data_IF_353480880747
#
_entry.id   IF_353480880747
#
_cell.length_a   1.000
_cell.length_b   1.000
_cell.length_c   1.000
_cell.angle_alpha   90.00
_cell.angle_beta   90.00
_cell.angle_gamma   90.00
#
_symmetry.space_group_name_H-M   'P 1'
#
loop_
_entity.id
_entity.type
_entity.pdbx_description
1 polymer ?
#
# COMPACT_ATOMS: atom_id res chain seq x y z
N UNK A 1 -13.24 12.40 -10.94
CA UNK A 1 -12.33 11.84 -11.61
C UNK A 1 -12.48 10.13 -10.99
N UNK A 2 -12.51 9.78 -11.63
CA UNK A 2 -13.09 8.05 -11.55
C UNK A 2 -11.24 7.57 -10.80
N UNK A 3 -10.91 6.96 -9.76
CA UNK A 3 -10.27 5.71 -9.88
C UNK A 3 -10.53 4.34 -9.80
N UNK A 4 -9.41 3.74 -10.63
CA UNK A 4 -9.63 2.06 -10.88
C UNK A 4 -8.37 1.47 -9.74
N UNK A 5 -9.19 0.94 -8.95
CA UNK A 5 -8.45 0.06 -7.56
C UNK A 5 -7.47 -1.17 -7.99
N UNK A 6 -6.22 -0.91 -7.83
CA UNK A 6 -5.00 -1.90 -8.16
C UNK A 6 -4.13 -1.88 -7.55
N UNK A 7 -3.59 -3.33 -7.10
CA UNK A 7 -2.10 -3.88 -6.38
C UNK A 7 -1.01 -3.81 -6.77
N UNK A 8 -0.34 -2.70 -6.66
CA UNK A 8 0.76 -2.91 -7.11
C UNK A 8 2.42 -3.51 -6.20
N UNK A 9 2.84 -3.87 -6.67
CA UNK A 9 3.93 -4.67 -6.38
C UNK A 9 5.11 -3.60 -6.22
N UNK A 10 5.18 -3.97 -4.66
CA UNK A 10 6.91 -3.02 -4.22
C UNK A 10 8.05 -3.66 -3.68
N UNK A 11 7.48 -5.00 -3.22
CA UNK A 11 9.08 -5.32 -2.87
C UNK A 11 10.06 -5.19 -3.68
N UNK A 12 10.98 -5.12 -2.47
CA UNK A 12 12.22 -4.39 -3.50
C UNK A 12 12.08 -3.21 -4.77
N UNK A 13 11.07 -2.08 -4.70
CA UNK A 13 11.07 -1.59 -5.36
C UNK A 13 11.48 -0.21 -5.34
N UNK A 14 12.33 0.58 -5.89
CA UNK A 14 13.01 1.76 -4.96
C UNK A 14 11.29 3.07 -5.31
N UNK A 15 11.18 3.22 -3.84
CA UNK A 15 10.00 4.26 -3.79
C UNK A 15 11.22 6.02 -3.03
N UNK A 16 10.36 7.18 -3.30
CA UNK A 16 10.65 8.12 -2.78
C UNK A 16 9.28 8.41 -1.89
N UNK A 17 10.00 9.24 -0.86
CA UNK A 17 9.13 10.61 -0.37
C UNK A 17 9.78 11.53 -0.03
N UNK A 18 9.35 12.80 -0.51
CA UNK A 18 9.80 14.18 -0.49
C UNK A 18 9.21 14.94 0.59
N UNK A 19 9.68 15.22 2.06
CA UNK A 19 9.56 15.72 3.20
C UNK A 19 9.67 14.81 3.84
N UNK A 20 9.98 15.59 5.31
CA UNK A 20 10.58 15.10 6.84
C UNK A 20 9.47 15.22 7.78
N UNK A 21 8.48 15.96 7.56
CA UNK A 21 7.41 16.38 8.31
C UNK A 21 6.41 14.73 8.72
N UNK A 22 5.44 15.04 9.56
CA UNK A 22 4.37 13.84 9.99
C UNK A 22 3.83 13.54 9.14
N UNK A 23 3.41 13.85 8.11
CA UNK A 23 2.71 13.18 6.49
C UNK A 23 3.34 12.43 6.18
N UNK A 24 4.91 12.49 5.65
CA UNK A 24 6.03 11.79 5.18
C UNK A 24 6.02 10.94 6.40
N UNK A 25 5.91 10.72 7.55
CA UNK A 25 5.98 9.25 8.69
C UNK A 25 4.51 8.75 8.00
N UNK A 26 3.79 9.37 8.35
CA UNK A 26 2.36 8.33 7.82
C UNK A 26 2.38 7.99 6.39
N UNK A 27 3.13 8.65 5.79
CA UNK A 27 3.11 7.64 4.04
C UNK A 27 4.45 6.74 4.27
N UNK A 28 5.33 6.73 4.97
CA UNK A 28 6.90 5.94 5.61
C UNK A 28 6.16 4.94 5.83
N UNK A 29 5.28 5.05 6.41
CA UNK A 29 4.48 3.39 7.83
C UNK A 29 3.45 2.73 7.19
N UNK A 30 2.96 3.75 5.90
CA UNK A 30 1.92 2.83 5.40
C UNK A 30 2.46 1.95 3.77
N UNK A 31 4.14 2.35 3.60
CA UNK A 31 4.34 1.91 2.33
C UNK A 31 5.53 1.01 2.73
N UNK A 32 6.31 0.86 4.11
CA UNK A 32 7.35 -0.22 4.33
C UNK A 32 5.97 -1.42 4.30
N UNK A 33 5.00 -2.05 5.15
CA UNK A 33 5.12 -3.28 5.24
C UNK A 33 4.75 -3.85 3.81
N UNK A 34 5.15 -3.11 2.48
CA UNK A 34 4.98 -3.87 1.17
C UNK A 34 6.85 -3.86 0.51
N UNK A 35 7.43 -3.74 1.68
CA UNK A 35 8.88 -3.97 0.96
C UNK A 35 9.66 -3.07 0.15
N UNK A 36 9.40 -2.02 -0.06
CA UNK A 36 9.62 -0.83 -0.70
C UNK A 36 11.04 -0.81 -0.54
N UNK A 37 12.23 -0.32 -1.48
CA UNK A 37 13.60 0.12 -1.06
C UNK A 37 13.09 1.63 -1.01
N UNK A 38 12.35 2.17 0.58
CA UNK A 38 12.09 3.71 0.34
C UNK A 38 13.61 4.78 1.05
N UNK A 39 13.49 5.39 0.01
CA UNK A 39 13.81 7.01 0.70
C UNK A 39 13.44 7.92 0.65
N UNK A 40 13.92 8.41 1.80
CA UNK A 40 12.80 9.83 1.95
C UNK A 40 14.00 10.94 2.05
N UNK A 41 13.64 12.14 1.53
CA UNK A 41 14.60 13.64 1.36
C UNK A 41 14.17 14.75 1.87
N UNK A 42 14.83 14.99 2.98
CA UNK A 42 14.36 16.11 3.11
C UNK A 42 15.69 17.19 3.87
N UNK A 43 15.56 18.38 4.20
CA UNK A 43 16.55 19.08 5.15
C UNK A 43 16.19 18.64 6.32
N UNK A 44 15.06 18.04 6.91
CA UNK A 44 15.05 18.72 8.17
C UNK A 44 14.18 17.04 8.60
N UNK A 45 14.34 15.85 9.45
CA UNK A 45 13.22 15.11 9.96
C UNK A 45 12.73 14.86 11.35
N UNK A 46 11.11 15.12 11.74
CA UNK A 46 10.48 14.69 12.84
C UNK A 46 11.20 13.30 13.40
N UNK A 47 11.70 13.55 14.45
CA UNK A 47 12.32 12.54 15.63
C UNK A 47 12.01 11.00 15.36
N UNK A 48 10.69 10.98 15.09
CA UNK A 48 10.16 9.64 14.39
C UNK A 48 9.99 8.96 13.23
N UNK A 49 10.10 9.87 12.39
CA UNK A 49 10.62 9.78 11.15
C UNK A 49 12.52 9.15 11.02
N UNK A 50 12.99 9.90 11.71
CA UNK A 50 14.79 9.32 12.17
C UNK A 50 14.59 8.01 12.74
N UNK A 51 14.07 7.57 14.01
CA UNK A 51 13.72 6.56 14.22
C UNK A 51 12.87 4.88 13.49
N UNK A 52 12.67 5.81 12.25
CA UNK A 52 12.09 4.54 11.35
C UNK A 52 12.58 3.57 10.05
N UNK A 53 12.77 2.25 11.19
CA UNK A 53 13.35 1.60 10.87
C UNK A 53 13.01 1.29 9.41
N UNK A 54 13.85 0.90 8.37
CA UNK A 54 13.19 0.36 6.54
C UNK A 54 13.33 1.53 5.99
N UNK A 55 13.85 2.76 6.50
CA UNK A 55 14.08 3.61 5.20
C UNK A 55 15.23 4.38 5.09
N UNK A 56 15.44 4.48 4.02
CA UNK A 56 17.05 5.35 3.99
C UNK A 56 16.96 6.90 4.07
N UNK A 57 17.87 8.10 4.99
CA UNK A 57 17.38 9.34 5.15
C UNK A 57 17.93 9.77 4.45
N UNK A 58 17.66 10.85 3.41
CA UNK A 58 18.87 11.83 2.87
C UNK A 58 18.51 12.92 3.06
N UNK A 59 19.61 13.89 4.05
CA UNK A 59 19.04 14.82 4.62
C UNK A 59 20.20 16.42 3.87
N UNK A 60 19.10 16.61 2.87
CA UNK A 60 19.30 17.38 1.84
C UNK A 60 18.28 18.33 1.04
N UNK A 61 18.18 19.24 0.68
CA UNK A 61 16.74 19.85 -0.43
C UNK A 61 17.02 18.52 -1.42
N UNK A 62 15.44 18.52 -2.19
CA UNK A 62 14.96 17.72 -3.05
C UNK A 62 16.07 18.03 -4.44
N UNK A 63 16.02 17.27 -5.29
CA UNK A 63 16.59 17.59 -6.77
C UNK A 63 15.92 16.78 -8.01
N UNK A 64 15.83 17.09 -8.70
CA UNK A 64 15.18 16.36 -9.51
C UNK A 64 15.32 15.58 -10.53
N UNK A 65 16.55 14.77 -10.20
CA UNK A 65 17.03 13.58 -10.70
C UNK A 65 16.26 12.56 -9.51
N UNK A 66 16.41 12.67 -8.54
CA UNK A 66 15.46 12.03 -7.25
C UNK A 66 14.55 10.75 -7.53
N UNK A 67 13.59 11.33 -8.19
CA UNK A 67 12.39 11.16 -9.11
C UNK A 67 12.93 10.35 -10.12
N UNK A 68 14.09 10.01 -10.90
CA UNK A 68 14.80 9.28 -11.33
C UNK A 68 14.37 7.72 -11.24
N UNK A 69 14.18 6.81 -11.80
CA UNK A 69 13.94 5.22 -11.84
C UNK A 69 13.10 4.87 -10.44
N UNK A 70 12.44 5.89 -9.98
CA UNK A 70 11.49 5.41 -8.56
C UNK A 70 10.30 5.00 -9.37
N UNK A 71 9.47 3.48 -8.45
CA UNK A 71 8.38 2.75 -8.53
C UNK A 71 7.19 3.52 -8.22
N UNK A 72 7.35 4.81 -7.18
CA UNK A 72 6.21 5.76 -6.79
C UNK A 72 7.13 6.68 -6.13
N UNK A 73 6.39 7.71 -6.16
CA UNK A 73 6.56 9.46 -5.72
C UNK A 73 5.82 9.93 -4.63
N UNK A 74 6.19 10.28 -3.52
CA UNK A 74 5.21 11.02 -2.58
C UNK A 74 6.00 12.55 -2.33
N UNK A 75 5.10 12.72 -2.89
CA UNK A 75 5.63 14.69 -2.33
C UNK A 75 4.51 15.32 -1.57
N UNK A 76 5.53 15.24 -0.45
CA UNK A 76 4.78 15.62 1.30
C UNK A 76 5.86 16.81 1.91
N UNK A 77 5.72 17.68 1.17
CA UNK A 77 6.68 19.07 1.90
C UNK A 77 6.09 20.26 2.38
N UNK A 78 5.98 20.50 3.15
CA UNK A 78 5.25 22.21 3.34
C UNK A 78 5.16 23.01 2.47
N UNK A 79 5.99 22.83 1.10
CA UNK A 79 5.67 23.78 0.11
C UNK A 79 5.43 22.99 -1.05
N UNK A 80 3.92 23.56 -0.76
CA UNK A 80 2.69 23.37 -2.26
C UNK A 80 3.51 24.13 -3.59
N UNK A 81 4.32 24.79 -3.50
CA UNK A 81 4.77 25.03 -5.18
C UNK A 81 5.88 23.61 -5.51
N UNK A 82 6.57 23.51 -4.35
CA UNK A 82 8.01 22.11 -4.63
C UNK A 82 6.87 20.63 -5.04
N UNK A 83 5.62 20.62 -4.23
CA UNK A 83 4.95 19.44 -4.55
C UNK A 83 4.50 19.43 -6.02
N UNK A 84 4.29 20.39 -6.49
CA UNK A 84 3.57 20.64 -8.03
C UNK A 84 4.71 20.25 -9.01
N UNK A 85 5.92 20.48 -8.50
CA UNK A 85 6.95 21.05 -9.34
C UNK A 85 7.44 18.98 -9.66
N UNK A 86 7.22 18.59 -8.44
CA UNK A 86 7.64 17.30 -8.35
C UNK A 86 6.58 16.19 -8.94
N UNK A 87 5.26 16.77 -8.96
CA UNK A 87 4.66 15.70 -9.86
C UNK A 87 4.61 16.44 -10.99
N UNK A 88 5.00 17.22 -11.65
CA UNK A 88 4.75 17.16 -13.29
C UNK A 88 6.24 16.83 -13.45
N UNK A 89 7.35 16.82 -12.82
CA UNK A 89 8.48 15.88 -13.20
C UNK A 89 7.99 13.98 -13.17
N UNK A 90 7.49 13.87 -12.16
CA UNK A 90 6.57 12.84 -11.82
C UNK A 90 5.87 12.24 -13.20
N UNK A 91 4.94 12.82 -13.55
CA UNK A 91 4.21 13.16 -14.64
C UNK A 91 5.02 12.96 -15.98
N UNK A 92 5.78 13.88 -16.14
CA UNK A 92 6.78 13.96 -17.56
C UNK A 92 6.99 12.75 -18.02
N UNK A 93 7.51 11.55 -16.50
CA UNK A 93 8.41 10.60 -16.61
C UNK A 93 7.44 9.26 -16.08
N UNK A 94 6.24 9.54 -16.30
CA UNK A 94 4.85 8.54 -16.02
C UNK A 94 5.41 7.70 -14.93
N UNK A 95 6.11 8.05 -13.92
CA UNK A 95 6.29 7.90 -12.39
C UNK A 95 4.81 8.41 -11.54
N UNK A 96 3.97 7.11 -10.83
CA UNK A 96 3.27 7.32 -10.13
C UNK A 96 3.56 8.02 -8.56
N UNK A 97 2.71 9.44 -9.06
CA UNK A 97 2.87 10.16 -7.54
C UNK A 97 1.63 10.72 -7.22
N UNK A 98 1.90 10.89 -5.56
CA UNK A 98 0.87 11.52 -4.77
C UNK A 98 1.68 12.52 -4.27
N UNK A 99 0.90 14.20 -4.71
CA UNK A 99 0.85 15.07 -3.57
C UNK A 99 -0.10 15.29 -3.30
N UNK A 100 0.46 15.74 -1.46
CA UNK A 100 -0.19 15.80 -0.22
C UNK A 100 -1.00 16.96 -0.26
N UNK A 101 -2.54 17.14 -0.32
CA UNK A 101 -3.28 18.06 -0.34
C UNK A 101 -3.31 18.84 -1.46
N UNK A 102 -2.69 18.17 -3.01
CA UNK A 102 -3.05 18.42 -3.90
C UNK A 102 -3.72 17.38 -4.84
N UNK A 103 -5.22 17.29 -4.91
CA UNK A 103 -5.51 16.21 -5.79
C UNK A 103 -5.90 16.08 -7.14
N UNK A 104 -6.04 17.07 -7.96
CA UNK A 104 -5.37 17.41 -8.95
C UNK A 104 -3.83 17.16 -9.78
N UNK A 105 -3.07 17.20 -8.57
CA UNK A 105 -1.73 16.71 -9.06
C UNK A 105 -1.42 15.09 -8.75
N UNK A 106 -2.17 14.69 -8.19
CA UNK A 106 -2.38 13.05 -7.75
C UNK A 106 -2.44 12.15 -9.45
N UNK A 107 -1.43 11.31 -9.49
CA UNK A 107 -2.13 10.37 -10.22
C UNK A 107 -2.52 8.61 -9.66
N UNK A 108 -2.32 9.04 -8.35
CA UNK A 108 -2.90 7.38 -7.32
C UNK A 108 -3.49 8.49 -6.32
N UNK A 109 -4.23 7.59 -5.30
CA UNK A 109 -4.82 7.56 -3.81
C UNK A 109 -3.96 6.80 -3.08
N UNK A 110 -3.70 6.86 -1.72
CA UNK A 110 -3.62 6.23 -1.02
C UNK A 110 -4.93 5.80 0.05
N UNK A 111 -5.28 4.89 -0.27
CA UNK A 111 -6.74 4.07 0.31
C UNK A 111 -7.12 4.33 1.40
N UNK A 112 -7.98 3.86 2.75
CA UNK A 112 -7.85 3.43 3.84
C UNK A 112 -7.64 2.12 3.81
N UNK A 113 -6.64 1.52 4.95
CA UNK A 113 -5.82 0.27 4.45
C UNK A 113 -6.33 -0.40 5.53
N UNK A 114 -6.79 -2.24 5.50
CA UNK A 114 -6.95 -3.22 6.33
C UNK A 114 -5.91 -4.02 5.89
N UNK A 115 -5.51 -4.75 6.62
CA UNK A 115 -3.77 -5.74 6.18
C UNK A 115 -3.86 -6.41 7.50
N UNK A 116 -4.30 -7.81 7.04
CA UNK A 116 -4.33 -9.21 7.89
C UNK A 116 -3.40 -9.72 7.42
N UNK A 117 -2.07 -10.28 7.78
CA UNK A 117 -1.10 -10.99 6.56
C UNK A 117 -0.75 -10.85 5.30
N UNK A 118 -1.13 -12.00 4.17
CA UNK A 118 -1.06 -11.64 3.00
C UNK A 118 -2.79 -10.93 2.50
N UNK A 119 -3.86 -10.24 2.90
CA UNK A 119 -4.76 -9.93 3.09
C UNK A 119 -4.66 -8.50 2.95
N UNK A 120 -4.91 -7.99 1.96
CA UNK A 120 -5.42 -6.35 1.81
C UNK A 120 -6.34 -5.65 1.21
N UNK A 121 -7.11 -4.97 2.06
CA UNK A 121 -8.26 -4.03 1.26
C UNK A 121 -8.31 -2.95 1.32
N UNK A 122 -8.23 -1.92 0.23
CA UNK A 122 -8.36 -1.06 -0.28
C UNK A 122 -9.27 -0.39 -0.12
N UNK A 123 -9.76 0.84 0.41
CA UNK A 123 -10.95 1.42 0.40
C UNK A 123 -10.96 3.01 0.13
N UNK A 124 -11.41 3.35 -0.72
CA UNK A 124 -11.60 4.49 -1.25
C UNK A 124 -13.19 5.50 -1.59
N UNK A 125 -13.05 6.34 -1.12
CA UNK A 125 -14.34 7.30 -1.72
C UNK A 125 -14.13 8.21 -2.94
N UNK A 126 -12.93 7.99 -3.58
CA UNK A 126 -12.69 8.74 -4.45
C UNK A 126 -12.53 9.95 -4.06
N UNK A 127 -11.84 10.10 -3.06
CA UNK A 127 -11.80 11.20 -2.36
C UNK A 127 -13.08 12.25 -1.81
N UNK A 128 -14.25 11.85 -1.64
CA UNK A 128 -15.22 12.39 -1.16
C UNK A 128 -15.43 12.83 0.13
N UNK A 129 -15.08 11.43 1.14
CA UNK A 129 -14.97 11.19 2.88
C UNK A 129 -13.77 10.75 3.14
N UNK A 130 -13.12 11.25 3.36
CA UNK A 130 -11.88 10.15 4.22
C UNK A 130 -12.98 9.99 5.35
N UNK A 131 -13.57 10.36 5.97
CA UNK A 131 -14.21 9.84 7.31
C UNK A 131 -15.13 9.00 6.99
N UNK A 132 -15.40 8.67 5.66
CA UNK A 132 -16.63 7.47 5.31
C UNK A 132 -15.41 6.42 5.22
N UNK A 133 -14.79 6.80 4.19
CA UNK A 133 -13.53 5.75 4.16
C UNK A 133 -13.08 4.96 5.47
N UNK A 134 -12.84 5.60 6.19
CA UNK A 134 -12.05 4.96 7.85
C UNK A 134 -13.35 4.37 8.35
N UNK A 135 -15.20 5.07 8.41
CA UNK A 135 -15.80 3.97 8.58
C UNK A 135 -15.79 3.06 8.11
N UNK A 136 -15.99 2.51 6.91
CA UNK A 136 -15.93 1.29 5.90
C UNK A 136 -15.22 0.64 6.82
N UNK A 137 -13.87 0.70 6.75
CA UNK A 137 -12.24 -0.09 7.15
C UNK A 137 -12.58 -0.28 8.37
N UNK A 138 -13.40 0.24 9.74
CA UNK A 138 -13.60 -0.56 11.11
C UNK A 138 -14.59 -1.51 10.84
N UNK A 139 -15.84 -1.45 9.86
CA UNK A 139 -17.16 -1.89 9.85
C UNK A 139 -16.16 -3.73 9.26
N UNK A 140 -15.01 -3.51 8.34
CA UNK A 140 -14.64 -4.47 7.73
C UNK A 140 -13.63 -5.23 8.65
N UNK A 141 -12.93 -4.32 9.49
CA UNK A 141 -11.96 -4.33 10.93
C UNK A 141 -12.44 -5.47 11.50
N UNK A 142 -13.71 -5.25 11.78
CA UNK A 142 -14.86 -5.72 13.18
C UNK A 142 -15.11 -6.95 12.40
N UNK A 143 -15.75 -7.49 10.96
CA UNK A 143 -16.06 -8.72 10.37
C UNK A 143 -15.20 -9.15 10.28
N UNK A 144 -14.11 -8.98 10.06
CA UNK A 144 -13.27 -9.93 10.02
C UNK A 144 -12.46 -11.12 11.27
N UNK A 145 -12.22 -12.21 11.05
CA UNK A 145 -12.01 -12.91 11.82
C UNK A 145 -10.90 -12.13 12.84
N UNK A 146 -10.34 -12.43 14.31
CA UNK A 146 -9.64 -11.48 15.08
C UNK A 146 -8.11 -12.49 14.88
N UNK A 147 -7.21 -11.63 15.59
CA UNK A 147 -5.72 -12.27 15.37
C UNK A 147 -5.20 -12.72 14.14
N UNK A 148 -4.20 -14.18 14.31
CA UNK A 148 -3.75 -14.33 13.35
C UNK A 148 -4.57 -15.74 11.92
N UNK A 149 -5.89 -15.79 12.72
CA UNK A 149 -6.86 -16.38 11.90
C UNK A 149 -6.77 -16.66 10.74
N UNK A 150 -6.88 -15.04 9.97
CA UNK A 150 -6.61 -14.88 8.38
C UNK A 150 -5.37 -15.24 7.71
N UNK A 151 -4.14 -15.14 8.67
CA UNK A 151 -2.90 -15.57 8.18
C UNK A 151 -3.00 -17.12 8.07
N UNK A 152 -3.49 -17.93 8.97
CA UNK A 152 -3.17 -19.20 8.69
C UNK A 152 -3.68 -19.30 7.57
N UNK A 153 -5.66 -19.36 7.59
CA UNK A 153 -6.12 -19.64 6.78
C UNK A 153 -5.55 -19.47 5.05
N UNK A 154 -5.22 -18.30 4.91
CA UNK A 154 -4.55 -17.87 3.90
C UNK A 154 -3.20 -18.74 3.42
N UNK A 155 -2.40 -19.18 4.27
CA UNK A 155 -0.90 -19.69 3.99
C UNK A 155 -1.52 -21.04 3.66
N UNK A 156 -2.47 -21.55 4.82
CA UNK A 156 -2.90 -22.87 4.65
C UNK A 156 -3.39 -22.93 3.02
N UNK A 157 -4.29 -22.43 2.56
CA UNK A 157 -4.80 -22.27 1.11
C UNK A 157 -3.71 -22.11 0.18
N UNK A 158 -2.49 -21.22 0.36
CA UNK A 158 -1.91 -20.86 -0.89
C UNK A 158 -0.66 -21.95 -0.93
N UNK A 159 -0.72 -22.65 0.34
CA UNK A 159 0.01 -23.93 0.15
C UNK A 159 -0.61 -25.47 -0.75
N UNK A 160 -2.27 -25.43 -0.79
CA UNK A 160 -2.74 -26.35 -1.62
C UNK A 160 -2.67 -26.00 -2.56
N UNK A 161 -2.65 -24.48 -3.25
CA UNK A 161 -2.89 -24.52 -5.12
C UNK A 161 -2.12 -24.85 -5.97
N UNK A 162 -0.96 -25.38 -5.84
CA UNK A 162 0.02 -26.12 -6.58
C UNK A 162 -0.07 -27.40 -6.14
N UNK A 163 -0.48 -28.52 -5.41
CA UNK A 163 -0.86 -29.60 -5.12
C UNK A 163 -1.91 -29.96 -5.74
N UNK A 164 -2.92 -28.91 -5.76
CA UNK A 164 -4.28 -29.10 -6.66
C UNK A 164 -4.73 -29.18 -7.90
N UNK A 165 -3.70 -27.91 -8.20
CA UNK A 165 -3.64 -27.54 -9.67
C UNK A 165 -2.93 -28.87 -10.51
N UNK A 166 -1.94 -29.69 -9.08
CA UNK A 166 -1.25 -30.65 -10.50
C UNK A 166 -2.31 -31.73 -10.60
N UNK A 167 -3.04 -32.02 -9.43
CA UNK A 167 -3.93 -33.14 -9.41
C UNK A 167 -5.69 -33.20 -10.18
N UNK A 168 -5.88 -32.06 -9.97
CA UNK A 168 -7.36 -31.97 -10.59
C UNK A 168 -7.25 -30.80 -11.77
N UNK A 169 -7.22 -31.53 -12.98
CA UNK A 169 -7.34 -31.04 -14.52
C UNK A 169 -8.45 -29.80 -15.06
N UNK A 170 -9.66 -30.15 -14.42
CA UNK A 170 -10.72 -29.49 -14.04
C UNK A 170 -10.86 -28.03 -13.49
N UNK A 171 -11.32 -26.94 -14.18
CA UNK A 171 -11.33 -25.94 -13.54
C UNK A 171 -12.73 -25.76 -12.53
N UNK A 172 -13.60 -26.12 -12.81
CA UNK A 172 -14.54 -25.87 -11.85
C UNK A 172 -14.83 -26.97 -10.74
N UNK A 173 -14.01 -28.16 -11.01
CA UNK A 173 -13.65 -29.31 -9.81
C UNK A 173 -13.05 -28.53 -8.61
N UNK A 174 -11.35 -27.75 -9.49
CA UNK A 174 -10.78 -27.00 -8.87
C UNK A 174 -11.48 -25.87 -7.71
N UNK A 175 -12.64 -24.79 -8.63
CA UNK A 175 -13.35 -24.10 -7.92
C UNK A 175 -13.70 -24.61 -6.72
N UNK A 176 -14.40 -25.75 -7.03
CA UNK A 176 -15.46 -26.00 -5.64
C UNK A 176 -14.78 -27.02 -4.32
N UNK A 177 -13.39 -27.57 -4.82
CA UNK A 177 -12.82 -28.06 -3.91
C UNK A 177 -11.89 -26.41 -2.85
N UNK A 178 -11.40 -25.46 -3.52
CA UNK A 178 -11.14 -24.31 -3.08
C UNK A 178 -12.31 -23.86 -2.00
N UNK A 179 -13.67 -23.71 -2.96
CA UNK A 179 -14.27 -23.43 -1.95
C UNK A 179 -14.92 -23.97 -0.54
N UNK A 180 -14.86 -25.69 -1.22
CA UNK A 180 -14.80 -25.92 0.33
C UNK A 180 -13.53 -26.16 1.49
N UNK A 181 -12.52 -25.89 0.48
CA UNK A 181 -11.67 -26.20 1.84
C UNK A 181 -11.75 -24.55 2.35
N UNK A 182 -12.16 -23.59 1.95
CA UNK A 182 -12.07 -22.16 2.32
C UNK A 182 -13.33 -22.35 3.86
N UNK A 183 -14.79 -23.33 3.02
CA UNK A 183 -15.84 -23.37 3.85
C UNK A 183 -15.10 -24.16 5.55
N UNK A 184 -14.66 -24.96 5.25
CA UNK A 184 -13.85 -25.91 6.21
C UNK A 184 -13.12 -25.28 7.13
N UNK A 185 -12.57 -24.34 6.66
CA UNK A 185 -11.05 -23.47 7.87
C UNK A 185 -12.24 -22.41 8.33
N UNK A 186 -13.16 -22.24 7.76
CA UNK A 186 -14.11 -21.26 8.36
C UNK A 186 -14.73 -21.48 9.42
N UNK A 187 -15.61 -22.35 9.61
CA UNK A 187 -16.27 -23.79 10.46
C UNK A 187 -15.24 -23.53 11.54
N UNK A 188 -14.15 -24.63 11.36
CA UNK A 188 -13.22 -25.29 12.30
C UNK A 188 -12.02 -23.96 13.20
N UNK A 189 -12.09 -22.73 12.47
CA UNK A 189 -11.66 -21.66 13.30
C UNK A 189 -10.08 -22.16 13.12
N UNK A 190 -9.57 -23.28 12.48
CA UNK A 190 -8.33 -23.56 11.90
C UNK A 190 -8.67 -24.90 10.82
N UNK A 191 -7.81 -25.10 9.82
CA UNK A 191 -7.40 -26.61 9.05
C UNK A 191 -6.67 -27.45 10.47
#
# INVERSE_FOLDING_TARGET
MAYFPMFVELEGRPCLIVGGGAVALRKARKLLPYGPCLTVVAQSFVPELEALEGAALCRRAFRPRDVEGQALVVAATGDGALNREIAALCRARRIPVNAVDDKDNCTFLFPALVRRGPLSIGISTGGASPTAAVYVKEKIEAALPGGDGWNGILEYLAARRAPVRASVPDETARARLFAALFDACMEKGRP
#
